data_IF_671268742079
#
_entry.id   IF_671268742079
#
_cell.length_a   1.000
_cell.length_b   1.000
_cell.length_c   1.000
_cell.angle_alpha   90.00
_cell.angle_beta   90.00
_cell.angle_gamma   90.00
#
_symmetry.space_group_name_H-M   'P 1'
#
loop_
_entity.id
_entity.type
_entity.pdbx_description
1 polymer ?
#
# COMPACT_ATOMS: atom_id res chain seq x y z
N UNK A 1 22.09 12.15 1.84
CA UNK A 1 23.45 11.77 1.91
C UNK A 1 22.57 10.38 2.32
N UNK A 2 21.88 10.27 3.40
CA UNK A 2 21.85 9.24 4.45
C UNK A 2 20.51 8.21 3.47
N UNK A 3 19.43 8.92 2.94
CA UNK A 3 18.36 8.03 2.27
C UNK A 3 18.72 7.37 1.05
N UNK A 4 20.24 7.81 0.27
CA UNK A 4 20.92 7.56 -0.81
C UNK A 4 21.48 6.47 -0.38
N UNK A 5 22.13 6.35 0.48
CA UNK A 5 23.08 5.07 0.83
C UNK A 5 22.00 3.86 1.43
N UNK A 6 20.75 4.04 1.89
CA UNK A 6 20.05 3.40 2.58
C UNK A 6 18.97 2.60 1.40
N UNK A 7 19.07 3.16 0.35
CA UNK A 7 18.48 2.86 -0.97
C UNK A 7 19.64 1.73 -1.80
N UNK A 8 20.53 2.34 -1.42
CA UNK A 8 21.88 1.75 -2.61
C UNK A 8 21.72 0.54 -2.03
N UNK A 9 22.23 0.12 -0.71
CA UNK A 9 21.95 -0.66 0.10
C UNK A 9 20.92 -1.78 -0.08
N UNK A 10 19.69 -1.53 -0.21
CA UNK A 10 18.37 -2.37 -0.27
C UNK A 10 18.48 -2.97 -1.28
N UNK A 11 18.67 -1.99 -2.53
CA UNK A 11 19.11 -2.92 -3.97
C UNK A 11 20.09 -3.14 -4.37
N UNK A 12 21.59 -2.91 -3.27
CA UNK A 12 22.18 -4.06 -3.56
C UNK A 12 22.61 -5.66 -3.03
N UNK A 13 21.40 -5.22 -1.19
CA UNK A 13 21.31 -6.80 -0.77
C UNK A 13 19.88 -6.30 -0.23
N UNK A 14 18.82 -7.54 -1.28
CA UNK A 14 17.39 -7.26 -0.61
C UNK A 14 17.31 -7.79 0.68
N UNK A 15 16.02 -6.67 1.53
CA UNK A 15 15.61 -7.47 3.04
C UNK A 15 16.61 -6.41 3.65
N UNK A 16 17.83 -5.77 3.25
CA UNK A 16 19.13 -5.41 3.88
C UNK A 16 18.21 -4.33 4.70
N UNK A 17 17.18 -3.38 5.18
CA UNK A 17 16.83 -2.44 5.71
C UNK A 17 15.39 -2.83 6.58
N UNK A 18 14.86 -3.84 6.04
CA UNK A 18 14.23 -4.77 7.44
C UNK A 18 14.94 -5.58 8.12
N UNK A 19 16.28 -5.96 8.11
CA UNK A 19 17.37 -6.48 8.82
C UNK A 19 17.39 -5.53 9.82
N UNK A 20 18.33 -4.53 9.39
CA UNK A 20 18.51 -3.17 9.92
C UNK A 20 17.35 -3.05 10.98
N UNK A 21 16.29 -2.67 10.59
CA UNK A 21 15.04 -2.35 11.60
C UNK A 21 14.70 -3.33 12.61
N UNK A 22 15.08 -4.73 12.14
CA UNK A 22 14.36 -5.86 13.31
C UNK A 22 15.81 -5.53 14.45
N UNK A 23 17.08 -5.55 13.72
CA UNK A 23 18.89 -5.45 14.84
C UNK A 23 18.35 -4.08 15.70
N UNK A 24 18.12 -2.75 15.54
CA UNK A 24 17.41 -1.95 16.18
C UNK A 24 16.42 -1.85 17.36
N UNK A 25 15.17 -2.82 16.37
CA UNK A 25 14.21 -3.00 17.30
C UNK A 25 14.83 -3.54 18.66
N UNK A 26 15.63 -5.00 18.35
CA UNK A 26 16.02 -5.33 19.74
C UNK A 26 17.34 -5.11 20.00
N UNK A 27 18.13 -4.24 20.03
CA UNK A 27 18.96 -3.21 20.47
C UNK A 27 18.21 -2.28 21.37
N UNK A 28 16.87 -1.79 21.19
CA UNK A 28 16.16 -0.86 21.49
C UNK A 28 15.05 -1.87 22.45
N UNK A 29 15.33 -3.20 22.53
CA UNK A 29 14.56 -4.05 23.91
C UNK A 29 12.84 -3.85 23.33
N UNK A 30 12.91 -3.11 21.75
CA UNK A 30 11.25 -2.91 21.54
C UNK A 30 10.34 -4.27 21.19
N UNK A 31 9.15 -5.18 22.36
CA UNK A 31 8.63 -6.15 21.20
C UNK A 31 7.55 -5.33 20.45
N UNK A 32 7.97 -5.09 19.26
CA UNK A 32 6.92 -5.03 18.16
C UNK A 32 6.94 -5.76 16.64
N UNK A 33 5.51 -6.08 16.84
CA UNK A 33 5.24 -7.24 15.16
C UNK A 33 5.40 -6.01 14.12
N UNK A 34 6.64 -6.00 13.67
CA UNK A 34 7.33 -5.16 11.99
C UNK A 34 5.70 -5.71 11.42
N UNK A 35 5.78 -6.67 11.03
CA UNK A 35 4.15 -7.00 9.86
C UNK A 35 3.32 -6.22 10.55
N UNK A 36 2.56 -6.08 11.20
CA UNK A 36 1.39 -5.46 11.70
C UNK A 36 1.66 -4.11 11.77
N UNK A 37 2.94 -3.56 12.25
CA UNK A 37 3.45 -2.29 12.15
C UNK A 37 3.42 -1.08 10.97
N UNK A 38 4.19 -2.18 10.07
CA UNK A 38 4.13 -1.81 8.66
C UNK A 38 2.76 -1.63 7.92
N UNK A 39 1.93 -2.53 8.12
CA UNK A 39 0.44 -2.45 7.82
C UNK A 39 -0.36 -1.58 8.02
N UNK A 40 -0.42 -1.13 9.56
CA UNK A 40 -0.96 -0.28 9.98
C UNK A 40 -0.27 1.44 9.66
N UNK A 41 0.79 1.37 9.55
CA UNK A 41 1.65 3.04 8.54
C UNK A 41 1.27 3.04 7.52
N UNK A 42 0.66 2.42 6.52
CA UNK A 42 -0.23 2.87 5.21
C UNK A 42 -1.37 3.25 5.50
N UNK A 43 -1.98 3.13 6.62
CA UNK A 43 -3.18 4.35 7.15
C UNK A 43 -3.23 5.67 6.92
N UNK A 44 -1.90 5.92 7.28
CA UNK A 44 -1.46 7.52 7.30
C UNK A 44 -0.39 7.49 6.53
N UNK A 45 0.93 6.90 5.90
CA UNK A 45 1.35 6.63 4.47
C UNK A 45 1.47 7.63 3.68
N UNK A 46 2.18 8.29 2.89
CA UNK A 46 1.91 9.76 1.76
C UNK A 46 1.53 8.93 0.64
N UNK A 47 0.27 8.75 -0.02
CA UNK A 47 -0.04 8.76 -0.92
C UNK A 47 0.53 8.79 -2.51
N UNK A 48 1.72 9.61 -2.54
CA UNK A 48 2.59 10.26 -3.54
C UNK A 48 2.97 8.93 -4.36
N UNK A 49 2.97 7.92 -4.03
CA UNK A 49 2.80 6.44 -4.88
C UNK A 49 2.11 5.87 -5.68
N UNK A 50 0.91 6.43 -5.39
CA UNK A 50 -0.77 6.15 -6.16
C UNK A 50 -1.32 7.06 -6.25
N UNK A 51 -0.62 8.52 -6.49
CA UNK A 51 -1.32 9.43 -7.08
C UNK A 51 -0.45 9.10 -8.77
N UNK A 52 -1.26 10.06 -9.50
CA UNK A 52 -0.48 10.21 -11.13
C UNK A 52 -0.78 11.62 -11.35
N UNK A 53 -0.10 12.23 -11.02
CA UNK A 53 -0.24 14.04 -11.47
C UNK A 53 -0.39 14.68 -12.63
N UNK A 54 0.46 13.82 -13.53
CA UNK A 54 0.64 13.68 -14.70
C UNK A 54 -0.79 13.52 -15.84
N UNK A 55 -1.59 12.58 -14.93
CA UNK A 55 -2.47 12.16 -15.30
C UNK A 55 -4.01 13.01 -14.63
N UNK A 56 -3.82 13.68 -13.81
CA UNK A 56 -4.83 14.49 -12.93
C UNK A 56 -5.83 15.29 -13.51
N UNK A 57 -5.89 15.67 -14.90
CA UNK A 57 -6.53 16.62 -15.68
C UNK A 57 -7.64 14.59 -16.11
N UNK A 58 -7.50 14.29 -16.03
CA UNK A 58 -8.34 12.86 -16.37
C UNK A 58 -8.91 12.14 -15.51
N UNK A 59 -10.23 11.97 -15.18
CA UNK A 59 -11.43 11.72 -14.39
C UNK A 59 -11.01 10.69 -13.88
N UNK A 60 -10.69 9.72 -15.16
CA UNK A 60 -10.76 8.12 -14.86
C UNK A 60 -8.95 7.70 -14.13
N UNK A 61 -8.31 8.63 -14.15
CA UNK A 61 -7.16 8.05 -13.25
C UNK A 61 -7.19 9.11 -12.23
N UNK A 62 -7.39 9.86 -11.64
CA UNK A 62 -8.04 10.11 -10.52
C UNK A 62 -8.90 9.23 -9.67
N UNK A 63 -9.91 8.83 -10.32
CA UNK A 63 -10.65 7.76 -9.67
C UNK A 63 -9.97 6.29 -9.27
N UNK A 64 -8.75 6.14 -10.33
CA UNK A 64 -7.92 4.71 -10.19
C UNK A 64 -7.08 5.12 -8.80
N UNK A 65 -7.00 5.78 -8.79
CA UNK A 65 -5.75 6.32 -7.69
C UNK A 65 -6.70 6.75 -6.36
N UNK A 66 -7.90 7.13 -6.35
CA UNK A 66 -8.84 7.41 -5.27
C UNK A 66 -8.99 5.77 -4.94
N UNK A 67 -9.29 4.62 -5.59
CA UNK A 67 -9.49 3.08 -5.38
C UNK A 67 -8.58 2.52 -5.04
N UNK A 68 -7.33 2.86 -5.59
CA UNK A 68 -5.88 2.26 -4.75
C UNK A 68 -5.86 3.03 -3.66
N UNK A 69 -6.05 4.08 -2.84
CA UNK A 69 -5.80 4.52 -1.47
C UNK A 69 -6.97 3.86 -0.46
N UNK A 70 -8.19 4.10 -1.47
CA UNK A 70 -9.34 3.30 -0.56
C UNK A 70 -9.06 1.97 -0.01
N UNK A 71 -8.54 0.77 -1.18
CA UNK A 71 -7.84 -0.23 -0.71
C UNK A 71 -6.86 -0.41 0.33
N UNK A 72 -5.73 0.57 0.04
CA UNK A 72 -4.51 0.69 0.90
C UNK A 72 -5.12 0.68 2.10
N UNK A 73 -6.11 1.94 2.85
CA UNK A 73 -6.18 1.89 3.84
C UNK A 73 -7.27 1.17 4.16
N UNK A 74 -7.90 0.37 4.00
CA UNK A 74 -9.03 -0.71 4.32
C UNK A 74 -7.85 -1.77 5.06
N UNK A 75 -6.81 -1.95 3.96
CA UNK A 75 -5.96 -3.09 4.51
C UNK A 75 -5.13 -2.61 5.85
N UNK A 76 -4.98 -2.05 5.99
CA UNK A 76 -4.31 -0.73 7.45
C UNK A 76 -4.77 -1.27 8.67
N UNK A 77 -6.19 -1.19 8.82
CA UNK A 77 -7.28 -1.67 9.60
C UNK A 77 -6.95 -2.94 9.37
N UNK A 78 -6.51 -3.72 8.98
CA UNK A 78 -6.67 -5.82 9.45
C UNK A 78 -6.09 -5.78 10.96
N UNK A 79 -4.77 -5.14 11.30
CA UNK A 79 -3.92 -5.66 12.45
C UNK A 79 -4.93 -5.17 13.76
N UNK A 80 -5.70 -3.98 13.83
CA UNK A 80 -6.67 -3.87 14.82
C UNK A 80 -8.03 -4.62 14.86
N UNK A 81 -8.26 -5.04 13.38
CA UNK A 81 -9.77 -5.56 13.53
C UNK A 81 -10.13 -6.70 13.44
N UNK A 82 -8.57 -7.69 12.91
CA UNK A 82 -8.64 -8.79 13.46
C UNK A 82 -8.90 -9.70 14.42
N UNK A 83 -8.59 -8.69 15.53
CA UNK A 83 -8.87 -9.52 17.16
C UNK A 83 -10.20 -9.91 17.84
N UNK A 84 -11.19 -9.33 16.68
CA UNK A 84 -12.45 -9.50 17.08
C UNK A 84 -13.30 -9.98 15.88
N UNK A 85 -13.89 -11.27 16.02
CA UNK A 85 -14.64 -11.56 14.76
C UNK A 85 -15.45 -10.72 13.91
N UNK A 86 -16.45 -10.04 14.72
CA UNK A 86 -17.40 -9.11 14.07
C UNK A 86 -16.63 -8.49 13.23
N UNK A 87 -16.07 -7.45 13.62
CA UNK A 87 -15.09 -6.30 12.98
C UNK A 87 -14.46 -6.62 11.79
N UNK A 88 -13.25 -7.67 11.83
CA UNK A 88 -13.11 -8.72 11.32
C UNK A 88 -13.57 -8.79 9.87
N UNK A 89 -14.49 -9.22 10.39
CA UNK A 89 -15.69 -10.22 8.82
C UNK A 89 -16.37 -9.02 8.36
N UNK A 90 -16.64 -7.76 8.72
CA UNK A 90 -16.49 -6.41 8.28
C UNK A 90 -15.66 -5.70 7.08
N UNK A 91 -14.24 -6.04 7.87
CA UNK A 91 -13.71 -5.94 6.66
C UNK A 91 -13.07 -6.38 5.52
N UNK A 92 -13.26 -7.87 5.82
CA UNK A 92 -13.07 -8.58 5.05
C UNK A 92 -14.20 -8.21 3.52
N UNK A 93 -15.67 -7.78 4.23
CA UNK A 93 -16.50 -7.08 2.88
C UNK A 93 -16.13 -5.93 2.68
N UNK A 94 -15.38 -5.37 2.72
CA UNK A 94 -14.64 -4.05 2.43
C UNK A 94 -13.37 -4.05 2.14
N UNK A 95 -12.44 -4.54 2.17
CA UNK A 95 -11.60 -5.27 1.18
C UNK A 95 -12.18 -6.16 0.14
N UNK A 96 -13.20 -6.97 -0.13
CA UNK A 96 -13.66 -6.87 -1.61
C UNK A 96 -14.00 -6.31 -1.87
N UNK A 97 -15.04 -5.64 -1.64
CA UNK A 97 -15.45 -4.08 -2.50
C UNK A 97 -14.75 -3.45 -2.58
N UNK A 98 -13.64 -3.10 -1.94
CA UNK A 98 -12.42 -1.90 -2.62
C UNK A 98 -11.52 -2.55 -3.36
N UNK A 99 -11.36 -4.17 -3.63
CA UNK A 99 -11.00 -4.57 -4.48
C UNK A 99 -11.68 -4.70 -5.99
N UNK A 100 -12.97 -5.14 -5.74
CA UNK A 100 -13.79 -4.90 -7.01
C UNK A 100 -14.01 -3.57 -7.83
N UNK A 101 -13.99 -2.20 -7.05
CA UNK A 101 -13.92 -0.87 -7.30
C UNK A 101 -12.43 -0.41 -7.73
N UNK A 102 -11.70 -1.32 -7.44
CA UNK A 102 -10.01 -0.63 -8.28
C UNK A 102 -10.18 -1.68 -9.28
N UNK A 103 -10.37 -2.54 -9.49
CA UNK A 103 -10.26 -3.48 -10.48
C UNK A 103 -11.30 -2.69 -11.94
N UNK A 104 -12.32 -2.25 -11.33
CA UNK A 104 -13.57 -1.88 -12.28
C UNK A 104 -12.71 -0.54 -13.11
N UNK A 105 -12.46 0.09 -11.53
CA UNK A 105 -11.47 1.14 -12.41
C UNK A 105 -10.25 1.21 -13.35
N UNK A 106 -9.84 0.51 -12.97
CA UNK A 106 -8.59 -0.60 -13.59
C UNK A 106 -8.62 -1.37 -14.97
N UNK A 107 -9.92 -1.45 -15.09
CA UNK A 107 -10.49 -1.95 -16.60
C UNK A 107 -11.46 -1.04 -17.63
N UNK A 108 -11.39 -0.01 -17.30
CA UNK A 108 -11.97 1.63 -17.75
C UNK A 108 -10.49 1.92 -18.30
N UNK A 109 -9.38 2.24 -17.50
CA UNK A 109 -8.37 2.82 -18.06
C UNK A 109 -7.22 1.68 -18.98
N UNK A 110 -7.49 0.61 -19.17
CA UNK A 110 -7.10 -0.13 -19.90
C UNK A 110 -8.16 -0.32 -21.41
N UNK A 111 -9.26 -0.53 -21.29
CA UNK A 111 -10.33 0.35 -22.32
C UNK A 111 -9.86 1.88 -23.63
N UNK A 112 -8.56 2.77 -22.49
CA UNK A 112 -8.78 4.00 -23.05
C UNK A 112 -7.11 4.12 -23.47
N UNK A 113 -6.29 2.92 -22.98
CA UNK A 113 -5.18 2.49 -23.57
C UNK A 113 -5.14 2.28 -25.06
N UNK A 114 -4.05 2.53 -26.12
CA UNK A 114 -3.80 1.75 -27.39
C UNK A 114 -3.43 0.41 -27.06
N UNK A 115 -4.14 -0.71 -28.02
CA UNK A 115 -3.49 -1.87 -27.91
C UNK A 115 -2.37 -2.55 -27.34
N UNK A 116 -1.60 -1.36 -28.25
CA UNK A 116 0.18 -1.50 -28.78
C UNK A 116 0.37 -1.05 -27.55
N UNK A 117 -0.06 -0.57 -26.21
CA UNK A 117 0.36 0.14 -25.01
C UNK A 117 -0.18 -0.96 -23.96
N UNK A 118 -1.32 -1.68 -23.89
CA UNK A 118 -1.94 -2.87 -23.54
C UNK A 118 -0.47 -3.64 -22.65
N UNK A 119 -0.12 -3.80 -21.56
CA UNK A 119 1.00 -5.06 -20.99
C UNK A 119 0.32 -6.67 -21.40
#
# INVERSE_FOLDING_TARGET
LLQRSLYHAETTSPNFLFDLAKILLNDAKLTVNLQESFLRMHGSAPVDDLEMPQYAHKPEFEELSVRAIALRRVLARVPDEMKERRPFLETIKEIASSIKKLLDATNIILQLIPPQSQP
#
